data_IF_719330348677
#
_entry.id   IF_719330348677
#
_cell.length_a   1.000
_cell.length_b   1.000
_cell.length_c   1.000
_cell.angle_alpha   90.00
_cell.angle_beta   90.00
_cell.angle_gamma   90.00
#
_symmetry.space_group_name_H-M   'P 1'
#
loop_
_entity.id
_entity.type
_entity.pdbx_description
1 polymer ?
#
# COMPACT_ATOMS: atom_id res chain seq x y z
N UNK A 1 -8.97 -52.82 -43.39
CA UNK A 1 -9.58 -52.14 -43.27
C UNK A 1 -9.06 -51.25 -42.30
N UNK A 2 -8.20 -50.14 -42.04
CA UNK A 2 -7.58 -49.75 -41.39
C UNK A 2 -8.12 -48.73 -40.29
N UNK A 3 -8.41 -49.29 -39.52
CA UNK A 3 -9.10 -47.91 -38.45
C UNK A 3 -7.56 -46.86 -38.10
N UNK A 4 -7.80 -45.62 -38.29
CA UNK A 4 -7.11 -44.65 -37.84
C UNK A 4 -7.62 -44.18 -36.97
N UNK A 5 -6.86 -44.20 -35.66
CA UNK A 5 -6.76 -43.44 -34.08
C UNK A 5 -7.45 -42.23 -34.24
N UNK A 6 -8.07 -41.81 -34.12
CA UNK A 6 -9.16 -40.66 -33.72
C UNK A 6 -8.28 -39.73 -32.75
N UNK A 7 -7.09 -39.26 -32.68
CA UNK A 7 -6.70 -38.50 -31.21
C UNK A 7 -7.62 -37.46 -30.87
N UNK A 8 -8.63 -37.70 -30.22
CA UNK A 8 -9.65 -36.83 -29.64
C UNK A 8 -8.63 -35.75 -28.27
N UNK A 9 -8.21 -34.66 -29.33
CA UNK A 9 -7.06 -33.37 -28.42
C UNK A 9 -8.03 -32.88 -27.67
N UNK A 10 -8.13 -33.46 -26.30
CA UNK A 10 -8.54 -32.70 -25.30
C UNK A 10 -7.64 -31.18 -25.31
N UNK A 11 -8.30 -30.53 -26.23
CA UNK A 11 -7.21 -29.13 -25.95
C UNK A 11 -8.49 -28.37 -24.53
N UNK A 12 -7.32 -28.49 -23.19
CA UNK A 12 -7.47 -27.20 -22.07
C UNK A 12 -7.58 -26.17 -22.62
N UNK A 13 -8.62 -25.34 -22.81
CA UNK A 13 -8.62 -23.94 -23.01
C UNK A 13 -9.08 -23.18 -21.54
N UNK A 14 -8.39 -23.61 -20.96
CA UNK A 14 -8.62 -22.84 -19.62
C UNK A 14 -7.21 -22.49 -18.82
N UNK A 15 -6.39 -22.87 -19.45
CA UNK A 15 -4.70 -22.36 -18.75
C UNK A 15 -5.03 -20.73 -19.45
N UNK A 16 -5.09 -20.37 -20.57
CA UNK A 16 -4.72 -19.07 -20.98
C UNK A 16 -5.54 -18.22 -20.48
N UNK A 17 -6.51 -18.55 -20.15
CA UNK A 17 -7.52 -17.11 -19.76
C UNK A 17 -7.68 -16.94 -18.16
N UNK A 18 -7.15 -18.01 -17.70
CA UNK A 18 -7.04 -18.16 -15.61
C UNK A 18 -5.65 -17.05 -15.65
N UNK A 19 -4.47 -17.25 -16.66
CA UNK A 19 -3.38 -16.66 -16.48
C UNK A 19 -3.46 -15.18 -16.72
N UNK A 20 -3.97 -15.10 -17.66
CA UNK A 20 -4.56 -13.43 -18.34
C UNK A 20 -5.28 -12.90 -16.74
N UNK A 21 -6.15 -13.17 -16.32
CA UNK A 21 -7.13 -13.05 -14.80
C UNK A 21 -6.12 -12.96 -13.63
N UNK A 22 -4.97 -13.71 -13.51
CA UNK A 22 -4.07 -13.42 -12.77
C UNK A 22 -3.23 -12.30 -12.55
N UNK A 23 -2.85 -12.13 -14.25
CA UNK A 23 -1.80 -11.11 -14.28
C UNK A 23 -2.98 -9.41 -14.25
N UNK A 24 -4.07 -9.68 -14.83
CA UNK A 24 -4.53 -8.44 -14.54
C UNK A 24 -5.01 -8.18 -13.16
N UNK A 25 -5.26 -9.10 -12.59
CA UNK A 25 -5.49 -8.91 -10.65
C UNK A 25 -4.50 -8.10 -10.00
N UNK A 26 -3.35 -8.92 -10.46
CA UNK A 26 -1.77 -7.94 -9.68
C UNK A 26 -1.61 -6.86 -10.12
N UNK A 27 -1.60 -6.50 -11.36
CA UNK A 27 -1.44 -5.27 -12.10
C UNK A 27 -1.96 -4.33 -11.50
N UNK A 28 -3.64 -4.52 -11.63
CA UNK A 28 -4.87 -3.68 -10.60
C UNK A 28 -4.94 -3.55 -9.63
N UNK A 29 -4.25 -4.38 -8.98
CA UNK A 29 -3.94 -4.09 -7.07
C UNK A 29 -2.79 -3.50 -6.90
N UNK A 30 -1.67 -4.23 -7.56
CA UNK A 30 -0.33 -3.30 -7.63
C UNK A 30 -0.74 -1.52 -7.87
N UNK A 31 -1.06 -1.23 -8.96
CA UNK A 31 -1.96 -0.28 -9.36
C UNK A 31 -2.20 0.72 -8.43
N UNK A 32 -3.20 -0.09 -8.36
CA UNK A 32 -4.17 0.68 -7.12
C UNK A 32 -3.11 0.60 -5.57
N UNK A 33 -2.46 -0.11 -5.16
CA UNK A 33 -1.81 0.43 -3.49
C UNK A 33 -0.64 1.55 -4.17
N UNK A 34 -0.31 1.48 -5.48
CA UNK A 34 0.59 3.05 -5.75
C UNK A 34 0.24 3.67 -5.80
N UNK A 35 -1.22 4.05 -6.75
CA UNK A 35 -1.99 5.19 -6.68
C UNK A 35 -2.72 6.10 -4.92
N UNK A 36 -2.86 4.79 -4.17
CA UNK A 36 -3.32 5.38 -3.01
C UNK A 36 -2.32 5.50 -2.04
N UNK A 37 -1.16 4.94 -2.25
CA UNK A 37 0.24 5.40 -1.73
C UNK A 37 0.97 6.60 -2.03
N UNK A 38 0.99 6.76 -3.38
CA UNK A 38 0.83 8.29 -3.86
C UNK A 38 0.36 9.36 -3.55
N UNK A 39 -1.26 9.15 -3.46
CA UNK A 39 -1.88 10.39 -2.78
C UNK A 39 -1.93 10.86 -1.23
N UNK A 40 -1.24 9.43 -0.21
CA UNK A 40 -1.75 9.68 1.44
C UNK A 40 -0.44 10.06 1.53
N UNK A 41 0.55 9.57 0.80
CA UNK A 41 1.81 10.23 1.18
C UNK A 41 2.32 11.34 1.06
N UNK A 42 1.89 12.13 0.01
CA UNK A 42 2.18 13.52 -0.44
C UNK A 42 0.50 13.82 0.46
N UNK A 43 -0.49 13.97 0.84
CA UNK A 43 -1.35 14.25 1.91
C UNK A 43 -1.05 14.49 2.74
N UNK A 44 -0.48 13.33 3.76
CA UNK A 44 -0.32 13.11 4.83
C UNK A 44 0.99 14.13 5.33
N UNK A 45 2.52 14.03 4.75
CA UNK A 45 3.16 15.20 3.90
C UNK A 45 2.91 16.78 4.46
N UNK A 46 2.46 17.34 3.35
CA UNK A 46 1.31 18.62 3.27
C UNK A 46 1.13 19.17 4.68
N UNK A 47 -0.16 18.25 4.97
CA UNK A 47 -0.79 18.51 6.68
C UNK A 47 0.74 18.78 7.52
N UNK A 48 1.10 17.61 8.02
CA UNK A 48 2.31 17.97 8.96
C UNK A 48 2.84 19.04 8.37
N UNK A 49 3.46 19.71 7.41
CA UNK A 49 4.20 20.43 7.50
C UNK A 49 3.20 21.79 7.56
N UNK A 50 2.00 21.95 6.79
CA UNK A 50 1.11 23.11 7.02
C UNK A 50 1.09 23.10 8.51
N UNK A 51 0.57 22.31 9.30
CA UNK A 51 0.57 22.40 10.97
C UNK A 51 1.92 23.10 11.76
N UNK A 52 2.65 22.48 11.00
CA UNK A 52 4.49 23.63 11.18
C UNK A 52 4.53 24.66 10.88
N UNK A 53 4.20 25.13 9.70
CA UNK A 53 4.18 26.67 9.27
C UNK A 53 2.96 27.12 9.91
N UNK A 54 2.30 26.88 10.96
CA UNK A 54 1.11 27.72 11.30
C UNK A 54 1.25 28.16 12.69
N UNK A 55 2.56 27.63 13.70
CA UNK A 55 2.43 27.75 14.85
C UNK A 55 1.69 27.05 15.48
N UNK A 56 0.47 26.62 14.72
CA UNK A 56 -0.50 25.42 15.62
C UNK A 56 0.47 24.33 17.07
N UNK A 57 1.58 23.97 16.05
CA UNK A 57 2.56 23.05 16.84
C UNK A 57 2.88 23.50 18.30
N UNK A 58 3.24 24.80 18.62
CA UNK A 58 3.61 25.08 19.29
C UNK A 58 2.70 25.31 20.57
N UNK A 59 1.12 25.74 20.01
CA UNK A 59 -0.09 25.34 21.03
C UNK A 59 -0.41 24.03 21.57
N UNK A 60 -0.17 23.19 20.29
CA UNK A 60 -0.60 21.51 20.75
C UNK A 60 0.50 21.07 21.41
N UNK A 61 1.45 21.33 21.87
CA UNK A 61 2.98 21.00 22.38
C UNK A 61 2.79 21.45 24.17
N UNK A 62 2.24 22.83 24.06
CA UNK A 62 1.79 23.34 25.60
C UNK A 62 1.10 22.62 26.00
N UNK A 63 0.00 21.61 25.40
CA UNK A 63 -1.26 20.98 26.34
C UNK A 63 -1.08 18.99 26.14
N UNK A 64 0.11 18.83 25.41
CA UNK A 64 0.11 17.46 24.94
C UNK A 64 1.39 17.15 24.82
N UNK A 65 2.35 15.83 24.88
CA UNK A 65 3.34 15.40 24.39
C UNK A 65 3.71 15.22 22.91
N UNK A 66 4.85 15.52 22.26
CA UNK A 66 4.69 15.64 20.51
C UNK A 66 4.55 13.83 20.19
N UNK A 67 5.05 13.04 21.33
CA UNK A 67 5.21 11.53 20.90
C UNK A 67 2.98 10.89 20.95
N UNK A 68 2.41 11.80 21.72
CA UNK A 68 1.47 11.11 21.65
C UNK A 68 0.51 11.45 20.46
N UNK A 69 0.73 13.30 20.20
CA UNK A 69 0.24 13.64 19.28
C UNK A 69 0.57 13.12 17.61
N UNK A 70 1.75 12.42 17.56
CA UNK A 70 2.29 11.81 16.61
C UNK A 70 1.70 10.58 16.19
N UNK A 71 1.45 9.59 17.40
CA UNK A 71 0.44 8.18 17.13
C UNK A 71 -0.79 8.61 16.98
N UNK A 72 -1.39 9.89 17.79
CA UNK A 72 -3.03 9.84 17.71
C UNK A 72 -3.11 10.50 15.60
N UNK A 73 -1.63 11.14 15.44
CA UNK A 73 -2.73 11.64 13.54
C UNK A 73 -2.20 10.80 13.28
N UNK A 74 -1.59 9.74 13.43
CA UNK A 74 -1.22 8.31 12.35
C UNK A 74 -2.32 7.64 12.14
N UNK A 75 -2.94 7.72 13.54
CA UNK A 75 -4.21 6.48 13.76
C UNK A 75 -5.58 7.09 13.24
N UNK A 76 -5.81 8.20 13.49
CA UNK A 76 -6.42 9.45 12.34
C UNK A 76 -6.36 9.08 10.88
N UNK A 77 -4.95 9.20 10.67
CA UNK A 77 -4.66 8.84 9.10
C UNK A 77 -4.96 7.52 8.36
N UNK A 78 -4.91 6.39 9.67
CA UNK A 78 -5.43 4.77 9.26
C UNK A 78 -6.91 4.97 9.45
N UNK A 79 -7.61 5.64 10.28
CA UNK A 79 -9.26 5.74 9.96
C UNK A 79 -9.09 6.40 8.65
N UNK A 80 -9.28 7.44 8.33
CA UNK A 80 -9.43 7.94 7.25
C UNK A 80 -9.31 6.96 5.81
N UNK A 81 -8.25 6.31 6.16
CA UNK A 81 -8.06 4.90 5.13
C UNK A 81 -8.81 3.97 4.89
N UNK A 82 -9.43 3.57 6.12
CA UNK A 82 -10.21 2.38 6.58
C UNK A 82 -11.47 2.82 5.88
N UNK A 83 -12.05 4.55 6.26
CA UNK A 83 -13.85 4.91 5.80
C UNK A 83 -13.48 5.12 4.17
N UNK A 84 -12.32 5.95 3.60
CA UNK A 84 -12.14 5.43 2.47
C UNK A 84 -12.41 4.00 1.06
N UNK A 85 -11.55 2.95 2.17
CA UNK A 85 -11.93 1.36 1.71
C UNK A 85 -13.32 0.83 2.17
N UNK A 86 -14.22 1.82 2.94
CA UNK A 86 -15.45 1.22 3.35
C UNK A 86 -16.29 1.75 2.51
N UNK A 87 -16.35 3.04 1.82
CA UNK A 87 -17.10 3.67 0.88
C UNK A 87 -16.75 3.24 -0.34
N UNK A 88 -15.62 2.73 -0.54
CA UNK A 88 -15.50 1.69 -2.13
C UNK A 88 -16.13 0.34 -2.31
N UNK A 89 -15.85 -0.35 -0.51
CA UNK A 89 -17.00 -1.24 -1.06
C UNK A 89 -18.23 -1.28 -0.80
N UNK A 90 -19.01 -0.14 0.38
CA UNK A 90 -20.35 0.18 -0.05
C UNK A 90 -20.64 0.47 -1.30
N UNK A 91 -19.87 1.48 -1.77
CA UNK A 91 -20.30 2.01 -2.87
C UNK A 91 -20.23 1.05 -4.72
N UNK A 92 -19.24 0.39 -4.39
CA UNK A 92 -18.96 -1.11 -5.39
C UNK A 92 -19.79 -1.87 -5.00
N UNK A 93 -20.22 -1.99 -4.21
CA UNK A 93 -21.28 -3.36 -4.26
C UNK A 93 -22.55 -2.43 -4.59
N UNK A 94 -23.33 -1.25 -4.11
CA UNK A 94 -24.28 -0.35 -4.54
C UNK A 94 -24.33 -0.56 -6.32
N UNK A 95 -23.37 -0.12 -6.65
CA UNK A 95 -22.78 0.10 -7.94
C UNK A 95 -23.27 -1.25 -9.01
N UNK A 96 -22.70 -2.11 -7.93
CA UNK A 96 -22.84 -3.51 -8.96
C UNK A 96 -24.68 -4.21 -8.98
N UNK A 97 -25.25 -4.17 -7.91
CA UNK A 97 -26.36 -4.17 -7.86
C UNK A 97 -27.48 -3.34 -8.90
N UNK A 98 -27.10 -2.42 -8.80
CA UNK A 98 -28.19 -0.97 -10.00
C UNK A 98 -27.66 -1.36 -10.94
N UNK A 99 -26.20 -1.51 -11.87
CA UNK A 99 -26.04 -1.76 -12.90
C UNK A 99 -26.47 -3.31 -13.33
N UNK A 100 -26.87 -4.38 -12.97
CA UNK A 100 -27.43 -5.66 -12.97
C UNK A 100 -28.79 -5.57 -13.42
N UNK A 101 -29.36 -4.58 -13.11
CA UNK A 101 -30.50 -4.04 -13.51
C UNK A 101 -30.80 -3.50 -14.79
N UNK A 102 -29.74 -2.96 -15.45
CA UNK A 102 -29.68 -2.99 -16.94
C UNK A 102 -29.11 -4.36 -17.76
N UNK A 103 -29.90 -4.42 -18.95
CA UNK A 103 -29.75 -5.93 -19.80
C UNK A 103 -28.28 -5.64 -20.91
N UNK A 104 -28.22 -4.70 -20.87
CA UNK A 104 -26.72 -3.97 -21.76
C UNK A 104 -25.18 -4.16 -20.88
N UNK A 105 -25.55 -4.08 -19.72
CA UNK A 105 -24.75 -4.49 -18.76
C UNK A 105 -24.60 -5.63 -18.12
N UNK A 106 -25.37 -6.23 -17.99
CA UNK A 106 -25.94 -7.84 -17.42
C UNK A 106 -25.34 -8.61 -18.61
N UNK A 107 -25.23 -8.31 -20.42
CA UNK A 107 -24.79 -9.26 -20.70
C UNK A 107 -23.48 -8.38 -21.02
N UNK A 108 -22.63 -7.48 -21.14
CA UNK A 108 -21.53 -7.63 -21.01
C UNK A 108 -20.73 -8.08 -19.73
N UNK A 109 -21.00 -7.91 -18.42
CA UNK A 109 -20.62 -8.51 -17.26
C UNK A 109 -20.64 -9.54 -17.61
N UNK A 110 -21.57 -10.80 -17.66
CA UNK A 110 -21.60 -12.19 -17.72
C UNK A 110 -20.47 -12.46 -19.10
N UNK A 111 -20.44 -11.83 -19.89
CA UNK A 111 -18.85 -11.82 -21.38
C UNK A 111 -17.69 -11.89 -20.66
N UNK A 112 -17.63 -10.84 -19.46
CA UNK A 112 -15.91 -11.10 -19.00
C UNK A 112 -16.20 -11.44 -17.30
N UNK A 113 -17.06 -12.10 -17.23
CA UNK A 113 -17.22 -12.80 -15.57
C UNK A 113 -16.19 -13.11 -15.57
N UNK A 114 -14.85 -14.05 -16.29
CA UNK A 114 -14.05 -14.76 -15.86
C UNK A 114 -12.99 -14.01 -15.48
N UNK A 115 -13.07 -12.53 -16.41
CA UNK A 115 -12.09 -12.12 -15.80
C UNK A 115 -12.18 -11.15 -14.36
N UNK A 116 -13.52 -10.68 -14.61
CA UNK A 116 -14.06 -9.58 -13.21
C UNK A 116 -14.01 -11.04 -11.93
N UNK A 117 -14.33 -11.56 -11.63
CA UNK A 117 -14.74 -12.06 -10.63
C UNK A 117 -13.43 -12.79 -9.95
N UNK A 118 -12.37 -13.50 -10.40
CA UNK A 118 -11.02 -13.39 -9.90
C UNK A 118 -10.21 -12.20 -9.52
N UNK A 119 -10.72 -10.98 -10.68
CA UNK A 119 -10.17 -9.92 -9.62
C UNK A 119 -10.60 -9.11 -8.58
N UNK A 120 -12.13 -9.30 -8.78
CA UNK A 120 -12.53 -8.92 -7.80
C UNK A 120 -12.24 -9.73 -6.58
N UNK A 121 -12.47 -10.78 -6.16
CA UNK A 121 -11.91 -11.78 -5.13
C UNK A 121 -10.39 -12.22 -4.64
N UNK A 122 -9.59 -11.47 -5.48
CA UNK A 122 -7.87 -11.55 -5.43
C UNK A 122 -8.14 -10.02 -4.67
N UNK A 123 -8.75 -8.92 -5.37
CA UNK A 123 -8.66 -7.44 -4.17
C UNK A 123 -9.35 -7.51 -3.36
N UNK A 124 -10.50 -8.25 -2.83
CA UNK A 124 -11.18 -8.17 -1.45
C UNK A 124 -10.45 -9.56 -0.63
N UNK A 125 -9.49 -9.82 -0.75
CA UNK A 125 -9.39 -11.03 0.40
C UNK A 125 -8.30 -10.45 1.08
N UNK A 126 -7.12 -11.46 1.57
CA UNK A 126 -5.97 -10.60 2.51
C UNK A 126 -5.24 -9.84 1.76
N UNK A 127 -5.54 -9.79 0.47
CA UNK A 127 -4.28 -8.31 -0.02
C UNK A 127 -4.90 -7.03 0.08
N UNK A 128 -6.50 -6.85 0.12
CA UNK A 128 -7.12 -5.39 0.60
C UNK A 128 -6.03 -5.12 1.80
N UNK A 129 -5.80 -6.28 2.95
CA UNK A 129 -5.21 -6.02 4.10
C UNK A 129 -3.56 -5.70 3.69
N UNK A 130 -2.81 -6.19 2.61
CA UNK A 130 -1.27 -5.50 2.48
C UNK A 130 -2.09 -4.66 1.62
N UNK A 131 -2.85 -4.38 1.15
CA UNK A 131 -3.30 -2.52 0.30
C UNK A 131 -3.24 -1.83 1.40
N UNK A 132 -3.82 -1.82 2.47
CA UNK A 132 -4.14 -1.20 3.59
C UNK A 132 -2.83 -0.84 4.58
N UNK A 133 -2.22 -2.42 4.91
CA UNK A 133 -0.51 -1.98 5.86
C UNK A 133 0.20 -1.17 4.87
N UNK A 134 0.17 -1.55 3.77
CA UNK A 134 1.07 -1.17 3.02
C UNK A 134 0.75 0.54 2.56
N UNK A 135 0.11 1.07 2.65
CA UNK A 135 -0.40 2.50 2.29
C UNK A 135 -0.06 3.06 4.03
N UNK A 136 -0.04 2.44 4.75
CA UNK A 136 0.15 2.82 6.02
C UNK A 136 1.89 3.32 6.57
N UNK A 137 2.07 2.29 5.79
CA UNK A 137 3.97 2.05 6.69
C UNK A 137 4.33 3.21 5.42
N UNK A 138 4.06 3.24 4.38
CA UNK A 138 4.38 4.28 3.55
C UNK A 138 4.31 5.60 3.98
N UNK A 139 3.08 5.84 4.30
CA UNK A 139 2.37 6.77 4.86
C UNK A 139 3.33 7.31 6.27
N UNK A 140 3.75 6.66 7.10
CA UNK A 140 4.48 6.95 8.58
C UNK A 140 5.78 7.41 7.86
N UNK A 141 6.51 6.56 6.70
CA UNK A 141 7.61 7.61 6.10
C UNK A 141 7.82 8.90 5.31
N UNK A 142 6.68 8.92 5.08
CA UNK A 142 5.78 10.58 4.21
C UNK A 142 5.70 11.38 5.50
N UNK A 143 5.09 11.02 6.66
CA UNK A 143 4.78 11.69 7.55
C UNK A 143 5.92 12.21 8.84
N UNK A 144 7.22 11.50 8.51
CA UNK A 144 8.26 11.71 8.83
C UNK A 144 9.11 12.75 7.91
N UNK A 145 8.98 12.92 6.72
CA UNK A 145 9.85 13.04 5.97
C UNK A 145 8.94 14.95 5.46
N UNK A 146 7.97 14.54 5.95
CA UNK A 146 7.04 15.97 5.97
C UNK A 146 7.43 16.87 6.92
N UNK A 147 7.87 16.48 8.36
CA UNK A 147 8.59 16.95 9.57
C UNK A 147 9.02 17.64 9.69
N UNK A 148 10.27 17.35 8.56
CA UNK A 148 11.55 17.28 8.18
C UNK A 148 11.56 18.90 7.12
N UNK A 149 10.26 19.27 6.82
CA UNK A 149 10.80 20.20 5.75
C UNK A 149 9.60 21.65 6.79
N UNK A 150 10.05 22.74 6.49
CA UNK A 150 9.46 23.82 6.79
C UNK A 150 8.07 24.94 6.60
N UNK A 151 8.37 24.15 5.02
CA UNK A 151 7.05 24.94 4.29
C UNK A 151 6.17 24.16 3.55
N UNK A 152 4.51 24.28 4.16
CA UNK A 152 3.86 23.51 3.06
C UNK A 152 4.14 23.26 1.61
N UNK A 153 4.73 24.19 0.75
CA UNK A 153 5.03 24.33 -0.49
C UNK A 153 6.05 23.07 -0.58
N UNK A 154 7.02 22.28 0.02
CA UNK A 154 7.97 21.65 0.14
C UNK A 154 7.67 20.45 0.52
N UNK A 155 6.49 20.09 0.98
CA UNK A 155 5.93 19.02 1.62
C UNK A 155 5.80 18.00 0.69
N UNK A 156 5.47 18.10 -0.80
CA UNK A 156 5.05 17.08 -1.42
C UNK A 156 6.57 16.49 -2.03
N UNK A 157 7.87 17.46 -2.02
CA UNK A 157 9.05 17.14 -2.45
C UNK A 157 9.73 16.21 -1.16
N UNK A 158 9.23 16.26 0.10
CA UNK A 158 9.67 15.80 1.11
C UNK A 158 9.09 14.26 0.85
N UNK A 159 8.52 14.21 0.20
CA UNK A 159 7.55 12.77 0.50
C UNK A 159 8.23 11.82 -0.27
N UNK A 160 8.77 12.35 -1.57
CA UNK A 160 9.43 12.22 -2.57
C UNK A 160 10.25 10.21 -2.12
N UNK A 161 11.32 10.21 -0.88
CA UNK A 161 11.83 9.20 -0.42
C UNK A 161 11.05 8.11 -0.09
N UNK A 162 9.19 8.28 0.29
CA UNK A 162 8.19 7.10 0.66
C UNK A 162 7.60 6.83 -0.69
N UNK A 163 7.54 7.55 -1.82
CA UNK A 163 7.06 7.22 -3.08
C UNK A 163 7.97 6.42 -3.99
N UNK A 164 9.46 6.71 -3.97
CA UNK A 164 10.19 6.17 -4.35
C UNK A 164 10.90 5.11 -4.10
N UNK A 165 10.83 4.44 -2.39
CA UNK A 165 10.39 3.60 -1.96
C UNK A 165 9.14 2.49 -2.58
N UNK A 166 7.97 3.19 -2.64
CA UNK A 166 7.19 2.21 -3.47
C UNK A 166 7.03 2.00 -4.81
N UNK A 167 7.67 2.85 -5.55
CA UNK A 167 7.81 2.76 -7.06
C UNK A 167 8.74 1.73 -7.17
N UNK A 168 10.09 1.91 -6.36
CA UNK A 168 10.91 0.64 -6.53
C UNK A 168 10.33 -0.65 -6.14
N UNK A 169 9.90 -0.75 -5.32
CA UNK A 169 8.84 -2.19 -5.11
C UNK A 169 7.51 -2.22 -6.00
N UNK A 170 7.21 -1.52 -6.50
CA UNK A 170 6.19 -2.12 -7.36
C UNK A 170 6.90 -2.18 -9.01
N UNK A 171 8.28 -1.68 -9.51
CA UNK A 171 8.49 -2.24 -10.47
C UNK A 171 9.86 -3.10 -10.53
N UNK A 172 10.43 -3.36 -9.38
CA UNK A 172 10.46 -4.87 -8.80
C UNK A 172 9.62 -5.80 -8.91
N UNK A 173 8.36 -5.96 -8.45
CA UNK A 173 7.67 -7.22 -8.76
C UNK A 173 7.84 -7.62 -10.40
N UNK A 174 7.83 -6.90 -11.43
CA UNK A 174 7.89 -7.08 -12.91
C UNK A 174 8.54 -8.03 -13.40
N UNK A 175 10.09 -8.41 -13.41
CA UNK A 175 10.59 -9.59 -13.51
C UNK A 175 10.23 -10.92 -12.98
N UNK A 176 9.47 -11.07 -11.96
CA UNK A 176 8.90 -11.69 -11.02
C UNK A 176 7.67 -12.57 -11.56
N UNK A 177 7.17 -11.90 -12.27
CA UNK A 177 5.57 -12.54 -12.62
C UNK A 177 5.81 -14.21 -13.18
N UNK A 178 6.49 -14.28 -13.88
CA UNK A 178 7.01 -15.30 -14.72
C UNK A 178 7.46 -16.52 -13.40
N UNK A 179 8.30 -16.14 -12.53
CA UNK A 179 8.79 -16.80 -11.44
C UNK A 179 8.19 -16.59 -9.89
N UNK A 180 7.10 -16.63 -9.54
CA UNK A 180 6.64 -16.20 -8.47
C UNK A 180 6.95 -17.56 -7.29
N UNK A 181 7.65 -18.76 -7.23
CA UNK A 181 8.20 -19.58 -6.73
C UNK A 181 9.59 -19.04 -6.30
N UNK A 182 10.46 -18.23 -7.01
CA UNK A 182 11.89 -18.06 -6.69
C UNK A 182 12.07 -17.00 -5.09
N UNK A 183 13.57 -17.88 -5.00
CA UNK A 183 13.90 -17.64 -3.80
C UNK A 183 14.16 -15.65 -3.16
N UNK A 184 14.07 -14.89 -4.01
CA UNK A 184 13.96 -13.34 -4.02
C UNK A 184 12.45 -12.97 -3.81
N UNK A 185 11.12 -13.72 -4.47
CA UNK A 185 10.27 -13.15 -4.03
C UNK A 185 9.81 -13.52 -2.96
N UNK A 186 10.38 -14.87 -2.56
CA UNK A 186 10.18 -15.62 -1.14
C UNK A 186 10.80 -14.50 -0.33
N UNK A 187 11.93 -14.28 0.13
CA UNK A 187 12.83 -12.91 0.84
C UNK A 187 11.46 -11.60 1.18
N UNK A 188 11.76 -11.16 -0.46
CA UNK A 188 10.87 -9.68 -0.61
C UNK A 188 9.57 -9.53 0.06
N UNK A 189 8.82 -11.18 -0.21
CA UNK A 189 7.49 -11.42 0.61
C UNK A 189 7.21 -11.05 2.45
N UNK A 190 8.39 -11.42 3.06
CA UNK A 190 8.84 -10.50 4.44
C UNK A 190 9.51 -9.57 4.65
N UNK A 191 10.00 -9.39 3.84
CA UNK A 191 10.59 -7.72 3.92
C UNK A 191 9.81 -7.05 4.37
N UNK A 192 9.51 -6.00 5.22
CA UNK A 192 8.14 -4.55 5.08
C UNK A 192 8.52 -3.74 3.81
N UNK A 193 7.36 -2.76 3.60
CA UNK A 193 7.12 -2.55 2.63
C UNK A 193 7.17 -3.26 1.21
N UNK A 194 8.18 -4.10 1.14
CA UNK A 194 8.31 -5.18 -0.39
C UNK A 194 7.29 -6.10 -0.18
N UNK A 195 6.54 -6.67 0.72
CA UNK A 195 5.33 -7.38 1.39
C UNK A 195 4.46 -7.24 0.84
N UNK A 196 3.88 -6.24 0.98
CA UNK A 196 2.50 -5.24 0.85
C UNK A 196 2.49 -5.48 -1.01
N UNK A 197 3.65 -6.02 -1.87
CA UNK A 197 3.53 -5.82 -3.35
C UNK A 197 3.71 -8.03 -3.69
N UNK A 198 4.62 -8.08 -3.01
CA UNK A 198 5.48 -9.46 -3.53
C UNK A 198 4.60 -10.46 -2.78
N UNK A 199 4.05 -10.07 -1.54
CA UNK A 199 3.00 -11.08 -0.88
C UNK A 199 1.74 -11.49 -1.83
N UNK A 200 1.09 -10.18 -2.06
CA UNK A 200 0.02 -10.27 -2.80
C UNK A 200 0.14 -11.58 -4.50
N UNK A 201 1.40 -10.84 -5.19
CA UNK A 201 1.54 -11.54 -6.03
C UNK A 201 1.79 -13.09 -6.01
N UNK A 202 2.27 -13.31 -4.55
CA UNK A 202 2.37 -14.84 -4.59
C UNK A 202 1.20 -15.88 -4.24
N UNK A 203 -0.12 -14.59 -3.52
CA UNK A 203 -1.17 -15.04 -2.80
C UNK A 203 -2.14 -15.12 -4.14
N UNK A 204 -2.17 -14.08 -5.32
CA UNK A 204 -2.51 -14.02 -6.53
C UNK A 204 -2.50 -15.71 -7.42
N UNK A 205 -1.28 -15.87 -7.53
CA UNK A 205 -0.61 -17.29 -8.34
C UNK A 205 -0.91 -18.58 -6.88
N UNK A 206 -1.48 -18.43 -5.61
CA UNK A 206 -1.13 -19.33 -5.27
C UNK A 206 -0.47 -20.21 -4.81
N UNK A 207 0.44 -19.79 -4.61
CA UNK A 207 2.21 -19.99 -3.88
C UNK A 207 2.74 -19.84 -2.92
N UNK A 208 1.57 -18.97 -2.02
CA UNK A 208 1.97 -18.79 -0.69
C UNK A 208 0.91 -19.55 0.19
N UNK A 209 1.60 -20.17 1.44
CA UNK A 209 0.68 -21.09 2.09
C UNK A 209 0.15 -19.83 3.47
N UNK A 210 -0.96 -20.23 4.06
CA UNK A 210 -1.33 -19.81 5.12
C UNK A 210 -0.72 -19.24 5.99
N UNK A 211 0.22 -19.72 6.18
CA UNK A 211 1.35 -19.73 7.33
C UNK A 211 2.44 -18.76 7.03
N UNK A 212 3.01 -18.66 6.07
CA UNK A 212 3.53 -17.66 5.48
C UNK A 212 2.89 -16.36 5.78
N UNK A 213 1.60 -16.39 4.80
CA UNK A 213 0.95 -14.84 4.85
C UNK A 213 0.75 -14.66 6.02
N UNK A 214 0.57 -15.12 6.99
CA UNK A 214 0.18 -14.99 8.57
C UNK A 214 1.61 -14.16 9.26
N UNK A 215 2.63 -15.22 9.24
CA UNK A 215 3.93 -14.64 9.33
C UNK A 215 4.40 -13.22 8.71
N UNK A 216 3.77 -13.28 7.32
CA UNK A 216 4.22 -12.00 6.47
C UNK A 216 3.77 -10.87 7.24
N UNK A 217 2.20 -10.80 7.37
CA UNK A 217 1.56 -9.94 8.00
C UNK A 217 1.81 -9.46 9.69
N UNK A 218 2.35 -10.68 10.27
CA UNK A 218 2.64 -10.04 11.58
C UNK A 218 3.85 -9.43 11.46
N UNK A 219 4.79 -9.55 10.68
CA UNK A 219 6.13 -9.17 10.81
C UNK A 219 5.71 -7.59 10.32
N UNK A 220 5.46 -7.20 8.59
CA UNK A 220 4.84 -6.14 8.70
C UNK A 220 3.87 -5.39 9.74
N UNK A 221 2.74 -5.74 10.30
CA UNK A 221 2.12 -5.04 11.63
C UNK A 221 3.52 -4.57 12.54
N UNK A 222 4.36 -5.52 12.70
CA UNK A 222 5.58 -5.52 14.01
C UNK A 222 6.07 -4.07 13.80
N UNK A 223 6.58 -3.59 12.08
CA UNK A 223 7.61 -2.78 11.44
C UNK A 223 6.50 -1.44 11.73
N UNK A 224 5.32 -1.99 11.03
CA UNK A 224 4.22 -0.12 11.47
C UNK A 224 4.46 0.30 12.60
N UNK A 225 3.81 -0.66 13.85
CA UNK A 225 4.20 -0.27 15.31
C UNK A 225 5.54 0.08 15.43
N UNK A 226 6.93 -0.16 15.80
CA UNK A 226 7.89 0.16 15.54
C UNK A 226 8.89 1.16 15.17
N UNK A 227 7.95 1.11 13.57
CA UNK A 227 8.37 2.53 13.01
C UNK A 227 7.56 3.93 13.45
N UNK A 228 5.96 3.86 13.64
CA UNK A 228 5.50 4.75 14.26
C UNK A 228 6.09 5.08 15.89
N UNK A 229 6.29 4.01 16.58
CA UNK A 229 6.64 4.26 17.81
C UNK A 229 8.27 4.82 18.03
N UNK A 230 9.14 4.47 17.08
CA UNK A 230 10.71 4.83 16.80
C UNK A 230 10.30 6.77 16.58
N UNK A 231 9.76 6.79 15.46
CA UNK A 231 9.38 8.39 14.84
C UNK A 231 8.73 8.93 15.91
N UNK A 232 7.36 8.52 16.88
CA UNK A 232 6.94 9.31 17.82
C UNK A 232 7.82 9.92 18.23
N UNK A 233 9.20 9.24 19.11
CA UNK A 233 9.92 9.51 19.87
C UNK A 233 11.44 10.95 19.68
N UNK A 234 11.49 11.22 18.47
CA UNK A 234 12.51 11.85 17.43
C UNK A 234 11.63 12.74 17.29
N UNK A 235 9.72 12.85 17.07
CA UNK A 235 9.10 13.32 16.42
C UNK A 235 9.15 15.06 16.62
N UNK A 236 9.19 15.78 18.71
CA UNK A 236 9.23 16.68 18.73
C UNK A 236 10.98 17.01 18.16
N UNK A 237 11.58 16.76 18.61
CA UNK A 237 13.03 17.51 17.88
C UNK A 237 12.46 17.53 16.33
N UNK A 238 12.32 17.07 15.62
CA UNK A 238 12.08 17.61 13.98
C UNK A 238 10.64 17.92 13.87
N UNK A 239 10.27 18.42 14.65
CA UNK A 239 9.01 19.65 14.09
C UNK A 239 9.31 20.88 14.78
N UNK A 240 9.99 20.94 15.93
CA UNK A 240 10.46 22.52 16.17
C UNK A 240 11.61 22.84 15.57
N UNK A 241 12.29 22.43 14.70
CA UNK A 241 13.42 22.87 13.76
C UNK A 241 12.48 24.16 13.25
N UNK A 242 13.05 24.70 12.77
CA UNK A 242 12.50 26.40 11.94
C UNK A 242 13.82 26.81 11.22
N UNK A 243 15.18 26.09 11.09
CA UNK A 243 16.51 26.05 10.24
C UNK A 243 16.06 25.82 9.35
N UNK A 244 16.45 26.43 7.72
CA UNK A 244 16.58 26.22 6.16
C UNK A 244 17.79 25.61 6.12
N UNK A 245 18.43 24.67 7.03
CA UNK A 245 19.61 23.62 7.23
C UNK A 245 19.33 22.37 6.17
N UNK A 246 20.35 21.71 5.49
CA UNK A 246 19.59 20.57 4.50
C UNK A 246 19.52 19.50 4.80
N UNK A 247 18.21 18.47 4.80
CA UNK A 247 18.35 17.39 5.10
C UNK A 247 18.79 16.73 5.81
N UNK A 248 19.66 16.10 5.75
CA UNK A 248 20.83 15.15 6.45
C UNK A 248 20.95 16.16 7.75
N UNK A 249 21.40 17.89 7.80
CA UNK A 249 21.79 17.98 9.06
C UNK A 249 20.18 18.24 10.00
N UNK A 250 19.47 18.32 9.83
CA UNK A 250 17.79 18.23 10.08
C UNK A 250 17.94 16.93 10.96
N UNK A 251 17.93 15.96 9.90
CA UNK A 251 18.01 14.25 10.45
C UNK A 251 18.63 13.90 11.38
N UNK A 252 19.56 14.56 11.43
CA UNK A 252 21.04 14.39 12.37
C UNK A 252 20.85 15.32 13.41
N UNK A 253 19.84 16.46 13.47
CA UNK A 253 19.44 17.01 14.90
C UNK A 253 18.59 16.44 15.69
N UNK A 254 17.51 16.00 14.79
CA UNK A 254 16.47 15.55 15.26
C UNK A 254 16.59 14.43 16.24
N UNK A 255 17.84 13.50 15.58
CA UNK A 255 18.08 12.47 16.35
C UNK A 255 19.01 12.57 17.53
N UNK A 256 19.76 14.12 17.87
CA UNK A 256 20.75 14.35 19.05
C UNK A 256 19.43 15.29 19.90
N UNK A 257 18.42 15.29 20.04
CA UNK A 257 17.49 15.84 20.70
C UNK A 257 17.07 15.10 21.33
N UNK A 258 16.92 13.80 21.44
CA UNK A 258 16.79 12.72 22.60
C UNK A 258 17.76 12.44 23.57
N UNK A 259 19.07 12.89 23.70
CA UNK A 259 20.20 12.85 24.58
C UNK A 259 20.54 14.44 25.64
#
# INVERSE_FOLDING_TARGET
MSQQPVFKQHIHKTSGSSDIAKIASFWILVFVIYMVLLTYSSITAQEIASEKGTKIMEIIFSSTKASKYFIGKITGVMMVILTQILIYLVGGAAFYLGLNQIDTFRKLFDQYRYLIQPVIGNLLNVNLLYLFLGVIIYTIVSAFSGALVAKAEDAPKAAQPAIYLGMTAFFLTFPFQSNPTGLIVKVLSYIPFFSSYFMPLRVIYHQASPLEISLSLLVLILTIGLLAWYISRIYEGLILQTDDSSFWKRLKRGLTYQN
#
